data_IF_094657314686
#
_entry.id   IF_094657314686
#
_cell.length_a   1.000
_cell.length_b   1.000
_cell.length_c   1.000
_cell.angle_alpha   90.00
_cell.angle_beta   90.00
_cell.angle_gamma   90.00
#
_symmetry.space_group_name_H-M   'P 1'
#
loop_
_entity.id
_entity.type
_entity.pdbx_description
1 polymer ?
#
# COMPACT_ATOMS: atom_id res chain seq x y z
N UNK A 1 -32.49 -18.78 -29.39
CA UNK A 1 -31.94 -18.63 -28.36
C UNK A 1 -30.44 -18.38 -28.13
N UNK A 2 -30.68 -17.12 -28.31
CA UNK A 2 -29.75 -16.26 -28.28
C UNK A 2 -28.82 -16.27 -27.21
N UNK A 3 -27.49 -16.87 -27.31
CA UNK A 3 -26.57 -16.56 -26.40
C UNK A 3 -25.75 -15.50 -25.97
N UNK A 4 -26.77 -14.44 -25.53
CA UNK A 4 -25.80 -13.27 -25.48
C UNK A 4 -24.48 -13.53 -24.24
N UNK A 5 -23.74 -14.32 -24.43
CA UNK A 5 -22.42 -14.76 -23.55
C UNK A 5 -22.36 -13.00 -23.57
N UNK A 6 -22.13 -12.45 -22.05
CA UNK A 6 -21.47 -10.98 -21.72
C UNK A 6 -20.35 -11.01 -22.63
N UNK A 7 -19.83 -10.19 -23.18
CA UNK A 7 -18.57 -9.51 -23.64
C UNK A 7 -17.64 -8.87 -22.33
N UNK A 8 -17.68 -9.14 -21.14
CA UNK A 8 -17.02 -8.83 -20.18
C UNK A 8 -15.53 -9.70 -19.85
N UNK A 9 -15.73 -10.65 -20.64
CA UNK A 9 -14.60 -11.29 -20.56
C UNK A 9 -12.80 -10.95 -21.52
N UNK A 10 -13.85 -9.72 -22.44
CA UNK A 10 -12.75 -9.27 -23.28
C UNK A 10 -11.72 -8.14 -22.96
N UNK A 11 -11.60 -7.88 -21.41
CA UNK A 11 -11.23 -6.33 -21.62
C UNK A 11 -9.95 -6.93 -20.75
N UNK A 12 -9.04 -6.21 -21.28
CA UNK A 12 -7.11 -6.04 -20.99
C UNK A 12 -7.25 -5.45 -19.65
N UNK A 13 -8.55 -4.99 -18.98
CA UNK A 13 -8.56 -4.12 -17.90
C UNK A 13 -8.82 -5.46 -16.97
N UNK A 14 -9.35 -6.23 -16.63
CA UNK A 14 -9.31 -7.00 -15.44
C UNK A 14 -7.95 -8.20 -15.62
N UNK A 15 -7.48 -8.67 -16.69
CA UNK A 15 -6.04 -9.19 -16.74
C UNK A 15 -5.11 -8.60 -16.01
N UNK A 16 -5.15 -7.04 -16.10
CA UNK A 16 -3.79 -6.35 -16.01
C UNK A 16 -4.41 -5.98 -14.24
N UNK A 17 -5.56 -5.78 -13.75
CA UNK A 17 -5.91 -6.19 -12.42
C UNK A 17 -5.08 -7.27 -11.80
N UNK A 18 -5.55 -8.69 -12.34
CA UNK A 18 -5.22 -9.99 -11.84
C UNK A 18 -3.75 -9.61 -11.53
N UNK A 19 -2.95 -9.39 -12.60
CA UNK A 19 -1.40 -9.47 -12.64
C UNK A 19 -0.85 -8.47 -11.48
N UNK A 20 -1.65 -7.64 -11.00
CA UNK A 20 -0.82 -6.29 -10.07
C UNK A 20 -1.45 -7.04 -8.95
N UNK A 21 -2.57 -7.43 -8.77
CA UNK A 21 -2.79 -8.52 -7.38
C UNK A 21 -2.32 -9.71 -6.97
N UNK A 22 -1.52 -10.08 -8.26
CA UNK A 22 -0.15 -11.28 -7.75
C UNK A 22 1.22 -10.82 -7.70
N UNK A 23 1.73 -9.70 -8.23
CA UNK A 23 2.79 -9.06 -7.83
C UNK A 23 2.87 -8.47 -6.61
N UNK A 24 1.49 -7.84 -5.82
CA UNK A 24 1.29 -6.98 -4.61
C UNK A 24 1.51 -8.08 -3.19
N UNK A 25 0.54 -9.97 -3.92
CA UNK A 25 0.42 -10.29 -2.95
C UNK A 25 2.28 -11.28 -2.99
N UNK A 26 2.46 -11.52 -3.54
CA UNK A 26 3.77 -12.61 -3.95
C UNK A 26 4.98 -12.07 -3.42
N UNK A 27 4.95 -10.95 -3.92
CA UNK A 27 6.50 -9.86 -3.77
C UNK A 27 5.81 -8.78 -2.55
N UNK A 28 5.28 -7.77 -2.93
CA UNK A 28 4.91 -6.37 -2.71
C UNK A 28 4.85 -6.58 -0.81
N UNK A 29 3.82 -7.44 -0.59
CA UNK A 29 3.37 -7.62 1.01
C UNK A 29 4.26 -8.11 1.04
N UNK A 30 5.37 -9.03 1.41
CA UNK A 30 6.16 -9.57 1.92
C UNK A 30 7.39 -9.13 2.37
N UNK A 31 7.73 -8.14 1.22
CA UNK A 31 9.18 -6.95 1.25
C UNK A 31 8.25 -6.15 2.52
N UNK A 32 7.43 -5.24 2.27
CA UNK A 32 6.48 -4.93 3.31
C UNK A 32 6.32 -4.86 4.73
N UNK A 33 6.29 -6.44 4.99
CA UNK A 33 6.11 -6.83 6.16
C UNK A 33 6.99 -7.53 6.62
N UNK A 34 8.26 -7.65 5.65
CA UNK A 34 9.23 -7.80 6.65
C UNK A 34 10.11 -6.44 6.89
N UNK A 35 10.38 -5.38 6.22
CA UNK A 35 10.12 -3.93 6.56
C UNK A 35 9.34 -3.41 7.94
N UNK A 36 8.57 -3.64 8.37
CA UNK A 36 7.59 -3.49 8.97
C UNK A 36 8.12 -4.18 10.35
N UNK A 37 8.74 -5.76 10.32
CA UNK A 37 9.45 -6.25 11.17
C UNK A 37 10.30 -5.67 11.93
N UNK A 38 11.51 -5.12 10.57
CA UNK A 38 12.53 -4.73 11.09
C UNK A 38 12.44 -3.54 11.78
N UNK A 39 11.74 -2.52 11.50
CA UNK A 39 11.12 -1.35 11.50
C UNK A 39 10.57 -1.17 13.20
N UNK A 40 9.72 -2.69 13.92
CA UNK A 40 9.33 -2.34 14.76
C UNK A 40 10.67 -2.81 15.40
N UNK A 41 11.41 -4.12 15.63
CA UNK A 41 12.29 -4.53 16.43
C UNK A 41 13.74 -3.43 16.45
N UNK A 42 14.14 -2.19 15.46
CA UNK A 42 14.54 -0.91 15.71
C UNK A 42 14.13 -0.20 16.84
N UNK A 43 12.69 0.21 16.42
CA UNK A 43 11.95 1.15 17.18
C UNK A 43 12.23 0.59 18.62
N UNK A 44 12.00 -0.76 18.76
CA UNK A 44 11.85 -1.06 20.14
C UNK A 44 13.27 -1.40 20.84
N UNK A 45 14.58 -1.51 20.51
CA UNK A 45 15.70 -1.23 20.76
C UNK A 45 16.21 0.38 20.61
N UNK A 46 15.80 1.18 19.96
CA UNK A 46 15.88 2.21 20.24
C UNK A 46 15.63 2.66 21.37
N UNK A 47 14.36 2.97 21.49
CA UNK A 47 13.62 2.90 22.51
C UNK A 47 14.21 2.74 23.83
N UNK A 48 14.42 1.84 24.22
CA UNK A 48 15.22 1.20 25.18
C UNK A 48 16.77 1.77 25.22
N UNK A 49 17.51 2.08 24.37
CA UNK A 49 18.70 2.34 24.77
C UNK A 49 18.81 4.26 24.80
N UNK A 50 17.93 4.93 24.07
CA UNK A 50 17.63 6.15 23.80
C UNK A 50 17.09 6.59 24.85
N UNK A 51 15.58 6.27 25.55
CA UNK A 51 14.94 6.67 26.36
C UNK A 51 13.88 7.35 25.37
N UNK A 52 13.92 7.56 24.27
CA UNK A 52 13.55 7.89 23.16
C UNK A 52 12.28 7.39 21.78
N UNK A 53 11.53 8.08 21.43
CA UNK A 53 10.98 7.25 19.71
C UNK A 53 12.21 7.75 18.77
N UNK A 54 12.19 6.92 18.18
CA UNK A 54 12.88 7.47 16.37
C UNK A 54 12.10 8.11 15.18
N UNK A 55 11.61 9.52 16.15
CA UNK A 55 10.56 10.22 14.87
C UNK A 55 10.48 10.28 13.57
N UNK A 56 11.99 10.10 12.55
CA UNK A 56 11.87 9.74 11.47
C UNK A 56 11.65 8.08 11.27
N UNK A 57 12.08 7.27 11.89
CA UNK A 57 11.87 6.12 11.42
C UNK A 57 10.10 5.58 11.68
N UNK A 58 9.64 6.66 12.77
CA UNK A 58 8.17 6.84 13.15
C UNK A 58 7.30 7.04 11.73
N UNK A 59 8.08 8.28 11.29
CA UNK A 59 7.33 8.86 10.32
C UNK A 59 7.11 7.89 9.10
N UNK A 60 8.33 7.38 8.76
CA UNK A 60 8.47 6.32 7.63
C UNK A 60 7.57 5.31 7.99
N UNK A 61 7.25 4.61 9.63
CA UNK A 61 6.36 3.65 9.48
C UNK A 61 4.79 3.76 9.14
N UNK A 62 4.62 4.99 9.64
CA UNK A 62 3.34 5.52 9.32
C UNK A 62 2.83 5.50 8.09
N UNK A 63 3.61 6.01 6.96
CA UNK A 63 3.80 6.19 5.79
C UNK A 63 3.80 4.61 5.14
N UNK A 64 4.45 3.75 5.35
CA UNK A 64 4.40 2.25 5.02
C UNK A 64 3.72 1.55 5.91
N UNK A 65 2.70 2.01 6.89
CA UNK A 65 1.24 1.37 7.17
C UNK A 65 0.06 2.02 6.12
N UNK A 66 0.04 3.35 6.02
CA UNK A 66 -0.76 4.17 4.71
C UNK A 66 -0.50 3.32 3.39
N UNK A 67 0.06 3.07 2.72
CA UNK A 67 0.74 2.10 1.59
C UNK A 67 0.32 0.70 1.58
N UNK A 68 0.35 0.48 3.26
CA UNK A 68 -0.07 -1.23 2.72
C UNK A 68 -1.51 -1.43 2.97
N UNK A 69 -2.63 -0.26 3.23
CA UNK A 69 -3.79 -0.11 3.73
C UNK A 69 -4.53 0.29 2.02
N UNK A 70 -3.90 1.02 1.53
CA UNK A 70 -4.35 1.55 0.18
C UNK A 70 -3.67 0.52 -0.49
N UNK A 71 -2.94 -0.63 -0.76
CA UNK A 71 -2.70 -1.19 -1.61
C UNK A 71 -3.53 -2.87 -0.91
N UNK A 72 -3.78 -3.01 0.29
CA UNK A 72 -5.13 -4.15 0.62
C UNK A 72 -6.54 -3.71 -0.14
N UNK A 73 -6.85 -1.95 0.13
CA UNK A 73 -7.92 -1.80 -0.39
C UNK A 73 -8.09 -2.11 -2.42
N UNK A 74 -7.03 -1.94 -2.68
CA UNK A 74 -7.12 -2.28 -4.24
C UNK A 74 -7.36 -3.87 -4.32
N UNK A 75 -6.24 -4.36 -4.05
CA UNK A 75 -6.05 -5.96 -3.91
C UNK A 75 -7.52 -6.59 -3.98
N UNK A 76 -8.55 -6.40 -2.74
CA UNK A 76 -9.46 -6.81 -2.01
C UNK A 76 -10.75 -6.15 -2.98
N UNK A 77 -10.69 -5.37 -3.89
CA UNK A 77 -12.00 -4.89 -4.91
C UNK A 77 -12.15 -3.81 -3.94
N UNK A 78 -11.98 -3.05 -3.10
CA UNK A 78 -12.39 -1.95 -2.24
C UNK A 78 -12.69 -0.59 -3.03
N UNK A 79 -11.65 -0.65 -4.04
CA UNK A 79 -11.37 0.54 -4.35
C UNK A 79 -10.94 -0.09 -5.89
N UNK A 80 -10.75 1.51 -6.58
CA UNK A 80 -10.23 1.16 -8.12
C UNK A 80 -8.52 1.76 -8.00
N UNK A 81 -8.44 2.87 -7.40
CA UNK A 81 -7.33 3.43 -7.20
C UNK A 81 -6.05 2.54 -6.74
N UNK A 82 -5.46 2.70 -8.08
CA UNK A 82 -4.01 1.78 -7.61
C UNK A 82 -3.08 2.24 -6.83
N UNK A 83 -2.48 1.61 -5.92
CA UNK A 83 -1.39 2.58 -4.78
C UNK A 83 0.20 2.68 -5.61
N UNK A 84 1.01 3.16 -5.06
CA UNK A 84 2.13 3.54 -5.40
C UNK A 84 2.61 1.96 -6.04
N UNK A 85 3.54 2.25 -7.28
CA UNK A 85 4.10 3.44 -7.81
C UNK A 85 3.61 4.40 -8.60
N UNK A 86 1.66 3.90 -8.81
CA UNK A 86 0.61 4.55 -9.82
C UNK A 86 0.21 5.92 -9.26
N UNK A 87 0.38 5.84 -8.21
CA UNK A 87 -0.07 7.32 -7.17
C UNK A 87 1.30 7.91 -6.43
N UNK A 88 1.24 8.93 -6.17
CA UNK A 88 2.07 9.50 -5.10
C UNK A 88 2.47 8.51 -3.71
N UNK A 89 3.40 8.65 -2.97
CA UNK A 89 3.69 7.85 -1.88
C UNK A 89 3.06 8.63 -0.58
N UNK A 90 1.99 8.01 0.43
CA UNK A 90 2.68 6.61 0.35
C UNK A 90 0.79 5.83 -0.20
N UNK A 91 -0.06 6.87 -0.46
CA UNK A 91 -1.23 6.20 -0.72
C UNK A 91 -2.34 7.68 -1.41
N UNK A 92 -2.87 6.54 -2.55
CA UNK A 92 -3.63 8.04 -3.17
C UNK A 92 -4.52 9.26 -2.22
N UNK A 93 -4.30 10.85 -2.47
CA UNK A 93 -4.71 11.68 -1.78
C UNK A 93 -4.42 11.82 -0.64
N UNK A 94 -3.08 11.42 -0.23
CA UNK A 94 -2.27 11.65 0.75
C UNK A 94 -1.36 12.57 0.90
N UNK A 95 -0.95 12.81 -0.33
CA UNK A 95 0.12 13.73 -0.88
C UNK A 95 -0.20 15.19 -0.57
N UNK A 96 -1.39 15.70 -0.67
CA UNK A 96 -1.54 17.08 -0.49
C UNK A 96 -2.26 17.59 1.11
N UNK A 97 -1.82 17.05 2.31
CA UNK A 97 -2.06 17.21 3.22
C UNK A 97 -0.57 18.41 3.23
N UNK A 98 -0.16 19.11 2.80
CA UNK A 98 0.93 19.96 3.37
C UNK A 98 0.04 20.96 4.59
N UNK A 99 0.63 21.14 5.29
CA UNK A 99 0.38 22.19 6.63
C UNK A 99 -0.24 23.31 5.60
N UNK A 100 -2.01 22.74 6.77
CA UNK A 100 -3.00 24.04 6.61
C UNK A 100 -2.76 25.12 6.71
N UNK A 101 -1.59 26.41 6.51
CA UNK A 101 -1.70 27.29 6.90
C UNK A 101 -2.94 28.33 6.73
N UNK A 102 -3.70 28.15 7.15
CA UNK A 102 -4.57 28.92 7.10
C UNK A 102 -5.76 28.87 8.63
#
# INVERSE_FOLDING_TARGET
MNTDVPKRFRSGQAWGRLALILIYFLAVFEIALLLVGLMMLFQFFYRLIQGQDAERLRSFTQDLNSFIYAALQYVTFNTDEKPFPFCDWPAPGKAEDGPNYY
#
